data_IF_943611219812
#
_entry.id   IF_943611219812
#
_cell.length_a   1.000
_cell.length_b   1.000
_cell.length_c   1.000
_cell.angle_alpha   90.00
_cell.angle_beta   90.00
_cell.angle_gamma   90.00
#
_symmetry.space_group_name_H-M   'P 1'
#
loop_
_entity.id
_entity.type
_entity.pdbx_description
1 polymer ?
#
# COMPACT_ATOMS: atom_id res chain seq x y z
N UNK A 1 0.48 6.96 15.79
CA UNK A 1 0.81 8.45 15.17
C UNK A 1 1.79 7.60 14.10
N UNK A 2 1.89 8.47 12.73
CA UNK A 2 3.13 7.68 11.76
C UNK A 2 4.20 8.30 12.82
N UNK A 3 5.79 7.15 12.76
CA UNK A 3 6.55 7.58 13.54
C UNK A 3 6.91 8.75 12.20
N UNK A 4 7.50 9.92 13.38
CA UNK A 4 8.12 11.06 12.01
C UNK A 4 9.53 10.16 11.60
N UNK A 5 9.57 10.48 10.38
CA UNK A 5 11.28 10.06 10.15
C UNK A 5 12.54 10.74 10.98
N UNK A 6 13.02 10.06 11.55
CA UNK A 6 14.49 10.39 12.49
C UNK A 6 15.42 10.44 11.16
N UNK A 7 15.91 12.27 11.08
CA UNK A 7 17.36 12.35 10.29
C UNK A 7 18.05 13.01 10.69
N UNK A 8 18.29 13.23 12.07
CA UNK A 8 19.05 14.24 12.80
C UNK A 8 20.85 13.67 12.97
N UNK A 9 20.75 12.15 12.37
CA UNK A 9 22.12 11.29 12.30
C UNK A 9 22.45 11.46 10.85
N UNK A 10 21.71 12.10 10.02
CA UNK A 10 22.56 12.64 8.42
C UNK A 10 23.07 13.37 8.00
N UNK A 11 24.47 13.09 7.37
CA UNK A 11 25.79 14.50 7.19
C UNK A 11 25.33 14.42 5.59
N UNK A 12 25.90 15.40 5.36
CA UNK A 12 25.62 16.29 4.04
C UNK A 12 27.02 15.64 3.77
N UNK A 13 26.55 14.84 2.17
CA UNK A 13 28.10 14.14 1.81
C UNK A 13 28.68 14.91 0.47
N UNK A 14 29.78 14.47 0.36
CA UNK A 14 30.09 14.85 -1.16
C UNK A 14 31.48 14.05 -1.33
N UNK A 15 31.88 14.15 -2.86
CA UNK A 15 32.64 13.19 -3.29
C UNK A 15 34.48 13.55 -2.79
N UNK A 16 34.35 14.81 -2.15
CA UNK A 16 35.97 15.00 -1.78
C UNK A 16 36.09 16.41 -0.42
N UNK A 17 36.65 16.32 -0.16
CA UNK A 17 37.22 17.48 1.54
C UNK A 17 37.05 18.80 0.44
N UNK A 18 36.28 19.50 0.52
CA UNK A 18 36.59 21.53 0.43
C UNK A 18 37.51 21.63 -0.07
N UNK A 19 38.13 22.98 -1.04
CA UNK A 19 38.97 23.22 -1.02
C UNK A 19 39.01 24.51 -0.77
N UNK A 20 38.20 25.68 -0.35
CA UNK A 20 38.43 26.77 0.29
C UNK A 20 37.22 26.78 1.46
N UNK A 21 37.74 26.66 2.64
CA UNK A 21 36.31 26.70 3.13
C UNK A 21 34.77 26.34 2.68
N UNK A 22 34.49 25.15 2.97
CA UNK A 22 33.11 24.92 2.16
C UNK A 22 32.59 25.27 0.86
N UNK A 23 33.57 25.34 0.03
CA UNK A 23 33.49 25.31 -1.25
C UNK A 23 33.89 23.91 -1.83
N UNK A 24 33.38 23.70 -3.51
CA UNK A 24 33.76 22.84 -4.30
C UNK A 24 33.89 23.65 -5.74
N UNK A 25 34.29 23.14 -6.49
CA UNK A 25 34.50 23.53 -7.79
C UNK A 25 32.88 22.85 -8.58
N UNK A 26 32.51 23.39 -9.90
CA UNK A 26 31.32 23.25 -10.42
C UNK A 26 32.01 21.46 -10.82
N UNK A 27 30.67 20.90 -11.20
CA UNK A 27 30.89 19.66 -11.26
C UNK A 27 29.56 18.30 -10.62
N UNK A 28 29.67 16.89 -10.96
CA UNK A 28 28.89 15.78 -10.64
C UNK A 28 29.72 14.96 -9.69
N UNK A 29 28.73 14.73 -8.86
CA UNK A 29 29.03 13.51 -7.73
C UNK A 29 27.99 12.52 -7.87
N UNK A 30 28.57 11.25 -7.80
CA UNK A 30 27.70 10.18 -7.88
C UNK A 30 27.36 9.57 -6.74
N UNK A 31 26.49 9.20 -6.29
CA UNK A 31 26.69 8.38 -5.06
C UNK A 31 25.91 6.99 -5.15
N UNK A 32 26.41 5.62 -4.66
CA UNK A 32 25.57 4.80 -4.18
C UNK A 32 25.52 4.46 -3.01
N UNK A 33 24.65 3.03 -2.41
CA UNK A 33 24.67 2.54 -0.85
C UNK A 33 23.71 1.39 -1.58
N UNK A 34 24.53 0.26 -1.40
CA UNK A 34 23.40 -1.02 -1.48
C UNK A 34 23.18 -1.59 -0.09
N UNK A 35 21.94 -1.97 0.27
CA UNK A 35 21.96 -1.83 1.65
C UNK A 35 20.87 -3.62 1.57
N UNK A 36 20.96 -4.39 2.35
CA UNK A 36 20.49 -6.09 2.48
C UNK A 36 19.80 -5.86 3.27
N UNK A 37 18.33 -6.40 3.28
CA UNK A 37 17.12 -6.66 4.41
C UNK A 37 18.04 -7.87 5.20
N UNK A 38 17.95 -7.37 6.45
CA UNK A 38 18.14 -8.37 7.54
C UNK A 38 17.32 -9.64 7.41
N UNK A 39 18.16 -10.70 7.30
CA UNK A 39 17.53 -11.88 7.95
C UNK A 39 16.47 -11.92 8.50
N UNK A 40 15.22 -12.97 8.22
CA UNK A 40 13.94 -12.84 9.10
C UNK A 40 12.86 -11.39 8.50
N UNK A 41 13.69 -10.32 8.13
CA UNK A 41 12.42 -9.28 7.91
C UNK A 41 12.28 -8.90 6.35
N UNK A 42 11.35 -8.54 5.89
CA UNK A 42 10.34 -8.54 4.91
C UNK A 42 10.18 -6.82 4.59
N UNK A 43 10.78 -6.01 3.76
CA UNK A 43 10.96 -4.97 3.77
C UNK A 43 9.65 -4.52 2.54
N UNK A 44 8.66 -3.84 3.16
CA UNK A 44 7.47 -3.04 2.27
C UNK A 44 8.17 -1.90 1.52
N UNK A 45 8.07 -1.08 1.66
CA UNK A 45 9.08 0.41 1.44
C UNK A 45 9.64 1.30 1.93
N UNK A 46 10.23 2.26 1.43
CA UNK A 46 11.81 3.23 2.14
C UNK A 46 10.53 4.62 1.69
N UNK A 47 10.67 5.28 3.17
CA UNK A 47 10.33 6.65 2.99
C UNK A 47 11.08 7.65 3.36
N UNK A 48 11.68 8.36 2.16
CA UNK A 48 13.00 9.13 1.72
C UNK A 48 12.89 10.45 1.26
N UNK A 49 13.70 10.69 2.26
CA UNK A 49 14.21 12.60 2.19
C UNK A 49 15.08 12.84 1.51
N UNK A 50 15.45 13.17 1.10
CA UNK A 50 16.40 13.74 0.01
C UNK A 50 16.38 15.60 -0.41
N UNK A 51 17.55 16.07 -0.53
CA UNK A 51 18.15 17.12 -0.48
C UNK A 51 20.18 17.31 -1.22
N UNK A 52 19.54 18.93 -1.95
CA UNK A 52 21.37 18.36 -2.27
C UNK A 52 21.66 20.46 -2.43
N UNK A 53 22.99 20.90 -2.34
CA UNK A 53 23.11 21.94 -2.68
C UNK A 53 23.91 21.64 -4.42
N UNK A 54 24.24 21.66 -5.89
CA UNK A 54 22.35 22.74 -5.85
C UNK A 54 21.53 21.51 -6.01
N UNK A 55 21.77 20.34 -6.91
CA UNK A 55 20.53 19.37 -7.34
C UNK A 55 21.17 18.21 -7.68
N UNK A 56 19.80 17.41 -7.26
CA UNK A 56 20.12 15.82 -7.46
C UNK A 56 18.90 15.22 -8.60
N UNK A 57 19.57 14.14 -8.52
CA UNK A 57 18.09 13.40 -9.26
C UNK A 57 18.38 11.77 -8.28
N UNK A 58 17.62 11.12 -7.73
CA UNK A 58 17.49 10.17 -6.41
C UNK A 58 17.27 9.01 -7.82
N UNK A 59 17.62 7.79 -7.31
CA UNK A 59 16.96 6.41 -8.37
C UNK A 59 17.19 5.56 -7.02
N UNK A 60 15.93 4.44 -7.26
CA UNK A 60 16.19 3.45 -6.39
C UNK A 60 15.92 2.05 -7.07
N UNK A 61 16.70 0.93 -6.83
CA UNK A 61 16.58 0.04 -7.69
C UNK A 61 16.71 0.07 -9.47
N UNK A 62 17.34 0.78 -9.95
CA UNK A 62 17.30 1.20 -11.25
C UNK A 62 16.35 2.03 -11.95
N UNK A 63 15.13 2.17 -10.77
CA UNK A 63 14.08 3.62 -11.33
C UNK A 63 14.05 4.73 -10.74
N UNK A 64 14.21 6.14 -11.97
CA UNK A 64 14.29 6.99 -11.30
C UNK A 64 13.20 7.62 -10.52
N UNK A 65 13.26 7.72 -9.07
CA UNK A 65 12.24 8.69 -8.30
C UNK A 65 12.11 9.83 -8.23
N UNK A 66 12.70 10.43 -8.44
CA UNK A 66 12.61 12.28 -8.23
C UNK A 66 13.61 13.00 -8.28
N UNK A 67 13.55 14.49 -8.57
CA UNK A 67 14.57 15.44 -8.84
C UNK A 67 14.27 17.17 -7.55
N UNK A 68 15.23 16.96 -7.49
CA UNK A 68 15.34 18.25 -6.26
C UNK A 68 16.44 19.36 -7.06
N UNK A 69 16.16 20.87 -6.62
CA UNK A 69 17.10 21.63 -6.66
C UNK A 69 17.20 22.78 -6.17
N UNK A 70 16.19 22.70 -4.41
CA UNK A 70 15.73 24.02 -3.94
C UNK A 70 16.44 23.38 -2.58
N UNK A 71 17.57 23.83 -2.03
CA UNK A 71 17.69 23.60 -0.66
C UNK A 71 17.29 23.67 -0.09
N UNK A 72 16.34 24.70 0.41
CA UNK A 72 15.80 25.32 1.97
C UNK A 72 14.39 24.33 1.43
N UNK A 73 14.08 23.43 1.21
CA UNK A 73 13.23 22.42 0.62
C UNK A 73 13.48 20.86 0.28
N UNK A 74 13.73 20.05 1.48
CA UNK A 74 13.93 18.56 0.57
C UNK A 74 12.40 18.18 0.22
N UNK A 75 12.48 17.31 -0.94
CA UNK A 75 11.34 16.58 -0.79
C UNK A 75 11.82 14.90 -0.34
N UNK A 76 10.00 14.55 -0.49
CA UNK A 76 10.37 13.42 0.50
C UNK A 76 9.35 12.48 -0.62
N UNK A 77 10.18 11.02 -0.44
CA UNK A 77 9.38 9.96 -1.72
C UNK A 77 9.49 8.53 -0.74
N UNK A 78 8.24 7.70 -1.42
CA UNK A 78 7.91 6.59 -0.87
C UNK A 78 8.20 5.87 -1.87
N UNK A 79 8.90 4.68 -1.63
CA UNK A 79 9.21 3.93 -2.65
C UNK A 79 8.86 2.43 -2.14
N UNK A 80 8.46 1.78 -3.26
CA UNK A 80 8.66 0.08 -2.77
C UNK A 80 9.80 -0.47 -2.55
N UNK A 81 10.20 -1.24 -1.82
CA UNK A 81 11.34 -2.28 -1.98
C UNK A 81 11.59 -3.43 -2.06
N UNK A 82 12.37 -4.37 -2.51
CA UNK A 82 12.58 -5.61 -2.63
C UNK A 82 13.03 -6.21 -1.47
N UNK A 83 12.63 -7.66 -1.30
CA UNK A 83 13.06 -8.73 -0.69
C UNK A 83 14.58 -9.51 -0.82
N UNK A 84 15.11 -8.27 -1.76
CA UNK A 84 16.44 -9.04 -2.14
C UNK A 84 17.39 -7.94 -1.58
N UNK A 85 18.88 -7.48 -2.03
CA UNK A 85 19.13 -6.48 -1.47
C UNK A 85 18.79 -5.19 -2.70
N UNK A 86 18.33 -3.94 -2.02
CA UNK A 86 17.96 -2.34 -2.51
C UNK A 86 19.64 -2.06 -2.76
N UNK A 87 19.56 -1.31 -4.10
CA UNK A 87 19.98 -0.16 -4.21
C UNK A 87 19.50 1.43 -3.91
N UNK A 88 20.04 2.23 -3.30
CA UNK A 88 20.30 3.99 -3.18
C UNK A 88 21.01 4.21 -4.10
N UNK A 89 20.63 5.35 -5.46
CA UNK A 89 21.88 5.82 -5.94
C UNK A 89 21.15 7.37 -5.77
N UNK A 90 22.19 8.52 -5.89
CA UNK A 90 22.03 10.04 -5.99
C UNK A 90 22.98 10.44 -7.07
N UNK A 91 22.62 11.09 -8.37
CA UNK A 91 23.14 11.85 -9.22
C UNK A 91 23.35 13.14 -8.26
N UNK A 92 24.28 14.23 -8.26
CA UNK A 92 24.07 15.15 -7.95
C UNK A 92 24.95 16.13 -8.67
N UNK A 93 25.02 17.42 -8.59
CA UNK A 93 25.88 18.59 -9.33
C UNK A 93 25.59 19.91 -8.35
N UNK A 94 27.03 20.21 -8.14
CA UNK A 94 27.49 21.86 -8.06
C UNK A 94 27.49 22.40 -9.22
N UNK A 95 26.42 23.50 -9.56
CA UNK A 95 26.36 24.02 -10.68
C UNK A 95 26.95 25.13 -10.66
N UNK A 96 27.20 26.42 -9.60
CA UNK A 96 28.17 27.22 -9.80
C UNK A 96 29.97 27.05 -9.60
N UNK A 97 30.96 27.63 -9.84
CA UNK A 97 31.93 27.35 -9.26
C UNK A 97 32.34 28.15 -8.26
N UNK A 98 32.79 27.25 -7.43
CA UNK A 98 33.27 28.03 -5.76
C UNK A 98 32.47 28.01 -5.16
N UNK A 99 31.54 27.47 -4.73
CA UNK A 99 29.69 27.38 -3.77
C UNK A 99 29.93 26.48 -3.06
N UNK A 100 29.83 25.98 -1.92
CA UNK A 100 28.91 24.82 -0.71
C UNK A 100 28.66 23.81 -1.80
N UNK A 101 28.41 22.49 -1.49
CA UNK A 101 28.21 21.43 -2.43
C UNK A 101 28.10 20.21 -1.34
N UNK A 102 26.44 19.16 -1.32
CA UNK A 102 26.64 18.42 -0.74
C UNK A 102 24.93 17.87 -1.18
N UNK A 103 25.00 16.59 -0.90
CA UNK A 103 23.95 15.57 -0.48
C UNK A 103 23.87 15.36 0.56
N UNK A 104 22.40 15.49 0.58
CA UNK A 104 21.54 14.87 2.13
C UNK A 104 20.44 13.81 1.73
N UNK A 105 20.82 13.03 2.45
CA UNK A 105 19.37 12.00 2.87
C UNK A 105 19.05 11.08 3.61
N UNK A 106 18.01 10.82 3.99
CA UNK A 106 17.04 10.08 5.12
C UNK A 106 16.43 9.16 4.54
N UNK A 107 16.43 7.77 4.95
CA UNK A 107 15.49 6.56 4.34
C UNK A 107 15.23 6.06 5.15
N UNK A 108 14.06 5.90 5.75
CA UNK A 108 13.72 4.69 6.67
C UNK A 108 12.57 3.46 5.80
N UNK A 109 13.01 2.43 6.14
CA UNK A 109 12.65 1.25 5.33
C UNK A 109 11.56 0.50 6.56
N UNK A 110 10.38 0.57 6.31
CA UNK A 110 9.62 -0.30 6.81
C UNK A 110 9.01 -1.62 6.57
N UNK A 111 8.65 -2.38 7.61
CA UNK A 111 9.19 -3.52 7.63
C UNK A 111 7.22 -4.04 7.56
N UNK A 112 7.32 -5.69 7.22
CA UNK A 112 5.68 -5.90 7.43
C UNK A 112 5.37 -6.56 8.93
N UNK A 113 6.09 -6.68 9.71
CA UNK A 113 6.31 -6.41 11.45
C UNK A 113 6.24 -5.29 11.87
N UNK A 114 6.22 -4.29 10.87
CA UNK A 114 5.54 -2.93 11.67
C UNK A 114 7.52 -2.64 12.13
N UNK A 115 8.51 -2.85 12.21
CA UNK A 115 9.86 -2.37 12.63
C UNK A 115 9.87 -1.77 11.64
N UNK A 116 11.19 -0.75 11.83
CA UNK A 116 12.02 -0.11 11.13
C UNK A 116 13.47 0.03 10.69
N UNK A 117 14.47 0.16 9.58
CA UNK A 117 15.59 0.65 9.68
C UNK A 117 15.56 1.86 9.39
N UNK A 118 16.68 2.70 9.61
CA UNK A 118 17.36 3.85 8.87
C UNK A 118 18.31 3.93 8.29
N UNK A 119 18.68 4.52 7.31
CA UNK A 119 19.85 4.61 6.25
C UNK A 119 19.95 5.97 6.34
N UNK A 120 20.85 6.51 6.49
CA UNK A 120 21.93 8.47 6.19
C UNK A 120 22.55 7.85 5.56
N UNK A 121 22.55 9.39 4.97
CA UNK A 121 23.96 9.53 4.45
C UNK A 121 24.91 10.36 5.08
N UNK A 122 26.41 9.30 5.08
CA UNK A 122 26.95 9.27 5.86
C UNK A 122 28.42 8.75 5.03
N UNK A 123 29.41 8.30 5.60
CA UNK A 123 30.84 6.93 4.79
C UNK A 123 30.62 6.39 4.39
N UNK A 124 29.40 5.49 4.50
CA UNK A 124 28.96 4.15 4.10
C UNK A 124 28.17 3.74 2.23
N UNK A 125 28.49 5.28 2.13
CA UNK A 125 28.23 5.73 0.70
C UNK A 125 29.27 5.60 -0.09
N UNK A 126 29.03 4.91 -1.29
CA UNK A 126 30.50 5.09 -2.18
C UNK A 126 30.12 5.98 -3.43
N UNK A 127 31.11 7.03 -3.46
CA UNK A 127 31.11 7.97 -4.66
C UNK A 127 31.50 7.96 -5.42
N UNK A 128 31.80 8.35 -6.99
CA UNK A 128 32.39 8.59 -8.25
C UNK A 128 32.35 10.55 -8.34
N UNK A 129 33.18 10.64 -9.14
CA UNK A 129 32.89 12.39 -10.02
C UNK A 129 31.22 12.25 -11.45
N UNK A 130 31.54 11.81 -12.17
CA UNK A 130 30.38 11.15 -13.24
C UNK A 130 29.73 10.01 -13.19
N UNK A 131 28.75 10.12 -13.93
CA UNK A 131 27.76 8.52 -13.44
C UNK A 131 28.01 8.07 -14.75
N UNK A 132 28.45 6.34 -14.33
CA UNK A 132 28.95 5.31 -15.79
C UNK A 132 27.48 4.77 -15.99
N UNK A 133 27.65 4.72 -16.65
CA UNK A 133 25.99 3.86 -17.36
C UNK A 133 25.73 2.73 -16.58
N UNK A 134 24.64 2.72 -16.15
CA UNK A 134 24.57 1.78 -15.02
C UNK A 134 24.23 1.93 -13.70
N UNK A 135 25.11 2.59 -13.33
CA UNK A 135 25.34 2.82 -11.81
C UNK A 135 23.83 3.12 -10.98
N UNK A 136 22.71 3.48 -11.63
CA UNK A 136 21.48 3.08 -10.77
C UNK A 136 21.02 1.44 -10.36
N UNK A 137 21.66 0.59 -11.24
CA UNK A 137 21.17 -0.72 -11.00
C UNK A 137 21.71 -1.47 -9.84
N UNK A 138 20.71 -2.65 -9.68
CA UNK A 138 21.36 -3.29 -8.17
C UNK A 138 22.35 -3.70 -8.08
N UNK A 139 22.52 -4.66 -9.39
CA UNK A 139 23.82 -5.62 -9.88
C UNK A 139 24.84 -4.75 -10.22
N UNK A 140 24.95 -3.32 -10.20
CA UNK A 140 26.45 -2.74 -10.73
C UNK A 140 27.25 -2.78 -9.35
N UNK A 141 28.69 -2.97 -10.15
CA UNK A 141 30.01 -2.95 -8.52
C UNK A 141 30.35 -1.59 -8.89
N UNK A 142 30.46 -1.16 -7.23
CA UNK A 142 30.73 -0.10 -7.08
C UNK A 142 32.06 -0.10 -6.05
N UNK A 143 32.63 -1.26 -6.39
CA UNK A 143 33.57 -1.54 -5.43
C UNK A 143 34.67 -0.95 -5.53
N UNK A 144 34.85 -0.07 -6.40
CA UNK A 144 36.63 0.88 -6.81
C UNK A 144 36.57 2.26 -6.64
N UNK A 145 34.63 2.61 -6.04
CA UNK A 145 34.37 3.46 -5.82
C UNK A 145 34.94 4.09 -4.02
N UNK A 146 35.46 5.53 -3.88
CA UNK A 146 35.85 5.81 -3.08
C UNK A 146 34.38 5.76 -1.88
N UNK A 147 34.97 6.09 -0.60
CA UNK A 147 33.98 6.63 0.21
C UNK A 147 33.60 7.94 0.48
N UNK A 148 32.25 8.12 0.67
CA UNK A 148 31.79 9.84 0.74
C UNK A 148 32.56 10.49 1.33
N UNK A 149 32.70 11.70 1.05
CA UNK A 149 33.30 12.71 2.28
C UNK A 149 32.55 13.30 2.98
N UNK A 150 31.78 13.06 4.30
CA UNK A 150 31.16 13.81 5.16
C UNK A 150 31.68 15.44 5.25
N UNK A 151 30.82 16.00 4.74
CA UNK A 151 30.99 17.72 5.01
C UNK A 151 30.51 18.22 6.27
N UNK A 152 28.91 17.71 7.04
CA UNK A 152 29.01 17.88 8.50
C UNK A 152 27.66 17.83 8.82
N UNK A 153 27.23 17.04 9.67
CA UNK A 153 26.31 16.66 10.36
C UNK A 153 25.16 17.13 9.85
N UNK A 154 23.61 17.13 10.24
CA UNK A 154 22.68 17.96 10.06
C UNK A 154 22.39 18.21 11.27
N UNK A 155 21.75 19.94 11.76
CA UNK A 155 21.83 21.07 10.95
C UNK A 155 23.39 21.61 10.50
N UNK A 156 23.65 21.72 9.56
CA UNK A 156 24.93 21.51 9.48
C UNK A 156 25.76 23.06 10.21
N UNK A 157 24.66 23.95 10.24
CA UNK A 157 24.80 25.33 10.49
C UNK A 157 23.46 26.14 10.89
N UNK A 158 23.39 27.22 11.50
CA UNK A 158 22.66 28.08 11.70
C UNK A 158 22.45 28.60 10.36
N UNK A 159 20.90 28.83 9.52
CA UNK A 159 20.48 29.06 8.65
C UNK A 159 20.41 28.10 7.57
N UNK A 160 20.79 26.62 7.22
CA UNK A 160 20.90 25.46 6.49
C UNK A 160 19.94 24.49 7.31
N UNK A 161 18.75 25.16 7.72
CA UNK A 161 17.09 24.44 8.05
C UNK A 161 16.55 24.27 6.88
N UNK A 162 16.37 22.73 6.43
CA UNK A 162 15.63 22.31 5.33
C UNK A 162 13.78 22.33 5.85
N UNK A 163 13.53 22.49 4.93
CA UNK A 163 11.86 22.43 5.35
C UNK A 163 11.45 21.18 4.53
N UNK A 164 10.59 20.21 5.86
CA UNK A 164 10.79 18.67 5.32
C UNK A 164 9.28 18.92 5.51
N UNK A 165 8.70 18.20 4.11
CA UNK A 165 7.43 18.15 3.45
C UNK A 165 7.02 16.51 4.50
N UNK A 166 5.70 16.72 5.02
CA UNK A 166 5.03 15.72 5.86
C UNK A 166 4.99 14.33 4.96
N UNK A 167 5.00 13.03 5.82
CA UNK A 167 4.68 11.76 4.98
C UNK A 167 4.01 11.80 3.63
N UNK A 168 4.23 11.45 2.60
CA UNK A 168 3.13 11.39 1.65
C UNK A 168 1.78 10.73 1.79
N UNK A 169 1.06 11.78 2.11
CA UNK A 169 -0.20 10.95 2.42
C UNK A 169 -0.46 9.95 2.02
N UNK A 170 -1.14 8.60 2.38
CA UNK A 170 -1.85 7.66 1.72
C UNK A 170 -2.98 8.31 0.95
N UNK A 171 -3.14 7.77 -0.64
CA UNK A 171 -3.90 8.67 -0.95
C UNK A 171 -5.14 8.21 -0.99
N UNK A 172 -5.42 8.65 0.07
CA UNK A 172 -7.08 9.26 0.87
C UNK A 172 -7.98 10.36 -0.66
N UNK A 173 -8.22 9.61 -1.62
CA UNK A 173 -8.62 10.74 -2.74
C UNK A 173 -10.26 11.12 -2.73
N UNK A 174 -10.55 10.44 -1.10
CA UNK A 174 -11.73 11.59 -0.90
C UNK A 174 -12.85 10.24 -1.47
N UNK A 175 -12.69 9.15 -2.02
CA UNK A 175 -13.59 8.64 -2.52
C UNK A 175 -14.51 7.82 -2.40
N UNK A 176 -13.42 6.90 -1.09
CA UNK A 176 -14.01 5.46 -0.71
C UNK A 176 -14.86 4.18 -1.62
N UNK A 177 -15.11 3.65 -0.88
CA UNK A 177 -15.92 2.60 -1.62
C UNK A 177 -17.29 3.32 -1.98
N UNK A 178 -17.72 3.25 -3.33
CA UNK A 178 -18.70 3.42 -4.29
C UNK A 178 -19.80 2.33 -4.20
N UNK A 179 -20.34 2.13 -3.37
CA UNK A 179 -21.48 1.30 -3.63
C UNK A 179 -22.34 1.44 -4.86
N UNK A 180 -23.12 2.51 -5.34
CA UNK A 180 -23.70 3.45 -6.59
C UNK A 180 -22.92 2.82 -7.97
N UNK A 181 -21.50 1.94 -7.61
CA UNK A 181 -20.88 1.63 -8.80
C UNK A 181 -20.96 -0.11 -8.63
N UNK A 182 -21.64 -0.34 -8.04
CA UNK A 182 -21.96 -1.70 -7.84
C UNK A 182 -23.18 -2.40 -8.87
N UNK A 183 -23.21 -4.00 -8.57
CA UNK A 183 -23.52 -4.46 -9.29
C UNK A 183 -24.70 -5.51 -8.04
N UNK A 184 -25.76 -5.46 -7.84
CA UNK A 184 -26.62 -6.91 -7.37
C UNK A 184 -26.06 -7.88 -8.13
N UNK A 185 -25.56 -8.95 -7.67
CA UNK A 185 -25.38 -10.28 -8.24
C UNK A 185 -25.68 -11.41 -7.65
N UNK A 186 -25.94 -12.69 -7.78
CA UNK A 186 -26.48 -13.98 -7.09
C UNK A 186 -26.17 -14.69 -7.80
N UNK A 187 -26.62 -16.06 -8.10
CA UNK A 187 -26.48 -17.70 -8.27
C UNK A 187 -26.97 -17.67 -10.00
N UNK A 188 -26.95 -18.62 -10.57
CA UNK A 188 -27.30 -18.92 -11.71
C UNK A 188 -28.79 -19.34 -11.93
N UNK A 189 -29.42 -19.53 -10.44
CA UNK A 189 -30.55 -20.15 -9.79
C UNK A 189 -31.71 -19.55 -9.90
N UNK A 190 -31.90 -17.93 -10.16
CA UNK A 190 -32.03 -16.91 -10.40
C UNK A 190 -33.43 -17.28 -11.25
N UNK A 191 -35.17 -17.73 -11.21
CA UNK A 191 -36.33 -17.80 -12.32
C UNK A 191 -37.44 -16.62 -11.34
N UNK A 192 -37.74 -16.33 -12.92
CA UNK A 192 -39.09 -15.37 -12.43
C UNK A 192 -38.45 -14.40 -12.00
N UNK A 193 -37.48 -13.64 -11.10
CA UNK A 193 -36.99 -12.72 -10.31
C UNK A 193 -36.85 -13.21 -8.79
N UNK A 194 -36.82 -14.66 -9.00
CA UNK A 194 -37.08 -15.41 -7.41
C UNK A 194 -35.86 -16.35 -7.49
N UNK A 195 -35.21 -16.51 -5.90
CA UNK A 195 -34.03 -17.52 -6.19
C UNK A 195 -34.71 -18.41 -4.99
N UNK A 196 -34.06 -19.86 -5.37
CA UNK A 196 -34.35 -20.73 -4.20
C UNK A 196 -34.23 -20.34 -2.89
N UNK A 197 -35.00 -20.67 -1.87
CA UNK A 197 -34.51 -20.50 -0.33
C UNK A 197 -33.47 -21.20 -0.03
N UNK A 198 -32.54 -20.96 0.56
CA UNK A 198 -31.47 -21.64 1.12
C UNK A 198 -30.14 -20.72 1.05
N UNK A 199 -29.21 -21.62 1.31
CA UNK A 199 -27.83 -20.78 1.70
C UNK A 199 -26.63 -20.79 0.66
N UNK A 200 -26.11 -19.67 0.20
CA UNK A 200 -24.84 -20.06 -1.02
C UNK A 200 -24.05 -18.90 -0.61
N UNK A 201 -22.87 -19.37 -1.00
CA UNK A 201 -21.22 -19.18 -0.47
C UNK A 201 -20.99 -17.91 -1.91
N UNK A 202 -20.21 -17.24 -1.27
CA UNK A 202 -19.58 -16.07 -2.52
C UNK A 202 -18.09 -15.58 -2.17
N UNK A 203 -17.06 -15.70 -3.20
CA UNK A 203 -15.77 -15.34 -2.96
C UNK A 203 -15.51 -14.55 -3.98
N UNK A 204 -14.25 -13.61 -3.44
CA UNK A 204 -13.19 -12.93 -4.13
C UNK A 204 -11.95 -13.26 -3.78
N UNK A 205 -11.30 -13.77 -4.58
CA UNK A 205 -9.63 -13.65 -4.22
C UNK A 205 -9.12 -12.47 -5.02
N UNK A 206 -8.52 -11.26 -4.12
CA UNK A 206 -7.51 -10.37 -4.65
C UNK A 206 -5.93 -10.91 -4.41
N UNK A 207 -4.90 -10.52 -5.48
CA UNK A 207 -4.21 -10.69 -5.63
C UNK A 207 -3.29 -9.33 -6.19
N UNK A 208 -2.79 -8.44 -5.29
CA UNK A 208 -1.76 -7.56 -5.84
C UNK A 208 -0.73 -7.31 -6.78
N UNK A 209 -0.01 -6.78 -7.29
CA UNK A 209 0.96 -6.84 -7.97
C UNK A 209 2.59 -7.06 -7.04
N UNK A 210 3.28 -7.60 -7.02
CA UNK A 210 4.71 -7.61 -6.47
C UNK A 210 5.15 -6.30 -5.75
N UNK A 211 5.94 -6.07 -4.33
CA UNK A 211 5.75 -4.65 -3.87
C UNK A 211 4.46 -4.18 -2.94
N UNK A 212 3.25 -4.62 -3.76
CA UNK A 212 2.01 -3.61 -3.58
C UNK A 212 1.40 -4.26 -2.18
N UNK A 213 1.39 -3.76 -1.13
CA UNK A 213 0.40 -4.33 0.44
C UNK A 213 -0.21 -3.34 0.54
N UNK A 214 -1.44 -3.94 1.54
CA UNK A 214 -2.65 -3.38 1.63
C UNK A 214 -2.81 -3.85 3.33
N UNK A 215 -2.71 -2.85 3.96
CA UNK A 215 -3.28 -3.73 5.89
C UNK A 215 -4.11 -3.17 6.55
N UNK A 216 -5.47 -2.80 5.25
CA UNK A 216 -6.86 -2.44 6.26
C UNK A 216 -7.66 -2.35 4.64
N UNK A 217 -9.23 -2.89 4.93
CA UNK A 217 -10.55 -2.71 3.85
C UNK A 217 -11.29 -2.18 4.17
N UNK A 218 -11.95 -1.14 3.65
CA UNK A 218 -13.11 -0.59 4.16
C UNK A 218 -13.95 -1.03 3.11
N UNK A 219 -15.11 -2.05 3.72
CA UNK A 219 -16.52 -3.09 2.27
C UNK A 219 -17.48 -2.28 3.16
N UNK A 220 -18.17 -1.78 2.35
CA UNK A 220 -19.97 -1.79 2.31
C UNK A 220 -20.70 -2.69 1.74
N UNK A 221 -21.66 -3.19 2.05
CA UNK A 221 -22.37 -4.30 1.30
C UNK A 221 -23.70 -4.49 2.05
N UNK A 222 -24.82 -4.79 0.88
CA UNK A 222 -26.47 -5.58 1.33
C UNK A 222 -26.11 -7.11 1.06
N UNK A 223 -27.02 -7.68 1.40
CA UNK A 223 -27.60 -8.86 1.00
C UNK A 223 -29.14 -8.92 1.22
N UNK A 224 -29.70 -9.23 -0.04
CA UNK A 224 -31.12 -9.70 0.42
C UNK A 224 -31.45 -11.62 0.42
N UNK A 225 -31.14 -12.05 1.69
CA UNK A 225 -31.56 -11.55 2.71
C UNK A 225 -30.80 -11.35 4.01
N UNK A 226 -30.09 -12.67 4.18
CA UNK A 226 -28.72 -12.27 5.44
C UNK A 226 -27.81 -12.69 4.64
N UNK A 227 -26.92 -12.15 5.49
CA UNK A 227 -25.10 -12.49 5.17
C UNK A 227 -24.55 -12.56 6.74
N UNK A 228 -23.59 -13.29 6.22
CA UNK A 228 -22.35 -13.48 7.10
C UNK A 228 -20.80 -12.98 6.46
N UNK A 229 -20.30 -11.63 6.62
CA UNK A 229 -19.08 -11.64 5.93
C UNK A 229 -17.33 -12.07 6.44
N UNK A 230 -16.40 -12.81 5.63
CA UNK A 230 -15.09 -12.63 6.33
C UNK A 230 -14.26 -12.17 5.20
N UNK A 231 -13.30 -12.19 6.23
CA UNK A 231 -12.13 -11.16 5.39
C UNK A 231 -10.97 -12.39 5.72
N UNK A 232 -10.09 -13.05 4.54
CA UNK A 232 -8.82 -13.62 5.15
C UNK A 232 -9.63 -14.99 6.04
N UNK A 233 -10.23 -15.10 5.84
CA UNK A 233 -10.80 -16.53 7.03
C UNK A 233 -11.51 -15.68 7.92
N UNK A 234 -11.31 -14.57 8.68
CA UNK A 234 -12.17 -14.15 9.93
C UNK A 234 -13.31 -13.41 9.92
N UNK A 235 -14.19 -13.51 10.69
CA UNK A 235 -15.83 -13.64 10.69
C UNK A 235 -15.51 -11.78 11.18
N UNK A 236 -16.24 -10.88 10.25
CA UNK A 236 -16.08 -9.41 10.41
C UNK A 236 -17.67 -8.97 10.84
N UNK A 237 -18.55 -9.48 10.12
CA UNK A 237 -20.07 -9.20 11.15
C UNK A 237 -21.10 -9.49 10.11
N UNK A 238 -22.14 -9.80 11.01
CA UNK A 238 -23.35 -10.50 10.22
C UNK A 238 -24.64 -9.42 10.18
N UNK A 239 -25.25 -9.61 9.16
CA UNK A 239 -26.62 -8.49 8.79
C UNK A 239 -27.82 -9.25 7.87
N UNK A 240 -29.16 -8.58 8.20
CA UNK A 240 -30.31 -9.41 7.92
C UNK A 240 -31.35 -8.08 7.47
N UNK A 241 -30.47 -7.42 7.08
CA UNK A 241 -31.56 -6.44 6.82
C UNK A 241 -31.25 -5.53 5.17
N UNK A 242 -31.53 -5.50 3.92
CA UNK A 242 -31.07 -5.38 2.66
C UNK A 242 -30.95 -4.28 2.87
N UNK A 243 -32.33 -3.24 3.33
CA UNK A 243 -32.95 -1.99 3.11
C UNK A 243 -31.77 -0.85 3.58
N UNK A 244 -30.87 -1.39 4.23
CA UNK A 244 -29.73 -0.26 4.34
C UNK A 244 -28.34 -1.23 4.57
N UNK A 245 -27.67 -0.59 4.00
CA UNK A 245 -26.20 -1.23 4.31
C UNK A 245 -25.43 -1.36 5.07
N UNK A 246 -25.01 -2.76 5.43
CA UNK A 246 -23.24 -2.16 5.90
C UNK A 246 -22.29 -1.74 5.67
N UNK A 247 -21.46 -1.06 6.57
CA UNK A 247 -20.49 -0.69 6.48
C UNK A 247 -19.43 -1.35 7.35
N UNK A 248 -17.93 -1.55 7.05
CA UNK A 248 -16.77 -2.26 8.29
C UNK A 248 -15.78 -1.94 7.44
N UNK A 249 -14.87 -1.22 8.15
CA UNK A 249 -13.39 -1.33 8.16
C UNK A 249 -12.52 -2.18 9.06
N UNK A 250 -11.71 -3.21 8.58
CA UNK A 250 -10.73 -4.57 8.74
C UNK A 250 -10.05 -4.13 8.57
N UNK A 251 -9.19 -4.07 9.53
CA UNK A 251 -7.69 -4.11 9.78
C UNK A 251 -6.85 -5.42 10.05
N UNK A 252 -5.39 -5.48 9.10
CA UNK A 252 -5.40 -6.95 8.89
C UNK A 252 -3.68 -6.54 8.85
N UNK A 253 -2.75 -7.54 8.92
CA UNK A 253 -1.32 -7.54 8.44
C UNK A 253 -1.18 -7.08 6.94
N UNK A 254 -0.34 -6.58 7.03
CA UNK A 254 0.37 -6.06 5.32
C UNK A 254 0.39 -7.13 4.57
N UNK A 255 -0.53 -7.17 3.58
CA UNK A 255 -0.55 -8.76 2.63
C UNK A 255 -0.64 -8.43 1.23
N UNK A 256 0.11 -8.78 -0.20
CA UNK A 256 -0.03 -8.79 -1.17
C UNK A 256 -1.35 -9.96 -1.86
N UNK A 257 -2.25 -10.50 -0.52
CA UNK A 257 -3.33 -11.18 -1.00
C UNK A 257 -4.50 -11.08 0.11
N UNK A 258 -5.43 -10.48 -0.55
CA UNK A 258 -6.94 -10.40 -0.12
C UNK A 258 -7.99 -11.73 -0.24
N UNK A 259 -8.91 -12.28 0.49
CA UNK A 259 -9.58 -13.07 0.46
C UNK A 259 -10.91 -12.55 1.02
N UNK A 260 -12.14 -12.23 -0.13
CA UNK A 260 -13.50 -11.58 0.43
C UNK A 260 -14.33 -12.83 0.75
N UNK A 261 -15.29 -13.36 1.33
CA UNK A 261 -15.70 -14.26 1.50
C UNK A 261 -17.59 -13.78 1.97
N UNK A 262 -18.12 -14.28 1.63
CA UNK A 262 -19.48 -13.90 2.13
C UNK A 262 -20.54 -15.10 1.97
N UNK A 263 -21.42 -15.79 3.34
CA UNK A 263 -22.23 -16.80 3.65
C UNK A 263 -23.45 -15.74 3.14
N UNK A 264 -24.32 -16.05 2.52
CA UNK A 264 -25.45 -15.97 2.14
C UNK A 264 -26.50 -16.51 2.12
N UNK A 265 -27.81 -16.23 2.92
CA UNK A 265 -29.10 -16.85 3.40
C UNK A 265 -30.06 -16.26 2.18
N UNK A 266 -30.87 -16.75 1.68
CA UNK A 266 -31.83 -16.68 0.92
C UNK A 266 -33.21 -16.97 1.50
N UNK A 267 -34.58 -16.33 2.41
CA UNK A 267 -35.37 -16.66 2.89
C UNK A 267 -36.37 -16.94 2.41
N UNK A 268 -36.57 -16.44 1.10
CA UNK A 268 -37.63 -16.56 -0.04
C UNK A 268 -37.41 -15.35 -0.89
N UNK A 269 -37.76 -15.26 -2.20
CA UNK A 269 -38.45 -14.47 -3.14
C UNK A 269 -36.79 -13.81 -3.52
N UNK A 270 -37.20 -12.68 -4.43
CA UNK A 270 -35.73 -11.77 -4.54
C UNK A 270 -34.66 -12.37 -3.67
N UNK A 271 -33.44 -12.51 -4.30
CA UNK A 271 -32.06 -12.65 -4.32
C UNK A 271 -31.01 -12.01 -4.41
N UNK A 272 -30.21 -11.09 -4.05
CA UNK A 272 -28.67 -10.75 -4.19
C UNK A 272 -27.92 -9.98 -2.98
N UNK A 273 -26.66 -9.91 -3.61
CA UNK A 273 -25.95 -9.60 -2.85
C UNK A 273 -25.03 -8.12 -3.47
N UNK A 274 -24.90 -7.51 -2.55
CA UNK A 274 -23.97 -6.34 -3.48
C UNK A 274 -22.72 -5.84 -2.46
N UNK A 275 -21.55 -5.26 -3.31
CA UNK A 275 -20.56 -5.01 -2.03
C UNK A 275 -19.97 -4.11 -2.96
N UNK A 276 -19.54 -2.78 -2.31
CA UNK A 276 -17.84 -1.87 -2.25
C UNK A 276 -16.91 -2.06 -1.77
N UNK A 277 -16.10 -2.61 -2.56
CA UNK A 277 -14.59 -2.56 -1.49
C UNK A 277 -13.24 -1.73 -1.68
N UNK A 278 -12.97 -1.24 -0.51
CA UNK A 278 -11.36 -0.53 -1.26
C UNK A 278 -10.39 -0.95 0.37
N UNK A 279 -9.43 -1.48 -0.72
CA UNK A 279 -8.16 -2.08 -0.01
C UNK A 279 -7.31 -1.11 0.18
N UNK A 280 -7.02 -0.75 1.47
CA UNK A 280 -5.98 0.57 1.67
C UNK A 280 -5.00 0.28 1.48
N UNK A 281 -4.02 0.64 0.76
CA UNK A 281 -2.08 0.61 0.79
C UNK A 281 -1.43 1.05 2.30
N UNK A 282 -0.93 -0.18 2.71
CA UNK A 282 0.10 -0.12 3.01
C UNK A 282 1.31 0.16 3.37
N UNK A 283 1.37 0.51 1.32
CA UNK A 283 3.14 1.14 1.17
C UNK A 283 2.29 2.79 0.40
N UNK A 284 3.46 2.41 -0.62
CA UNK A 284 3.52 3.68 -1.61
C UNK A 284 2.24 3.82 -2.62
N UNK A 285 1.20 2.58 -2.87
CA UNK A 285 0.45 2.82 -4.02
C UNK A 285 -1.13 3.41 -3.74
N UNK A 286 -1.56 3.54 -4.54
CA UNK A 286 -2.81 4.06 -4.34
C UNK A 286 -3.59 3.13 -3.70
N UNK A 287 -4.69 3.31 -3.17
CA UNK A 287 -5.96 2.12 -2.99
C UNK A 287 -6.49 1.64 -3.88
N UNK A 288 -7.08 0.28 -4.35
CA UNK A 288 -7.65 -0.22 -4.93
C UNK A 288 -9.26 -0.72 -4.48
N UNK A 289 -10.01 -0.58 -5.31
CA UNK A 289 -11.48 -0.46 -5.77
C UNK A 289 -12.56 -1.72 -6.38
N UNK A 290 -12.84 -2.50 -5.54
CA UNK A 290 -13.63 -3.91 -5.85
C UNK A 290 -14.99 -3.29 -6.21
N UNK A 291 -16.09 -3.97 -6.76
CA UNK A 291 -17.47 -4.07 -6.82
C UNK A 291 -17.90 -5.64 -6.65
N UNK A 292 -18.85 -5.94 -6.48
CA UNK A 292 -19.62 -6.72 -6.82
C UNK A 292 -20.24 -6.94 -8.30
N UNK A 293 -19.28 -7.68 -8.93
CA UNK A 293 -19.62 -7.84 -10.55
C UNK A 293 -19.43 -9.67 -11.04
N UNK A 294 -20.04 -10.21 -12.25
CA UNK A 294 -19.96 -11.39 -12.99
C UNK A 294 -18.41 -11.79 -12.78
N UNK A 295 -17.70 -11.18 -12.36
CA UNK A 295 -16.22 -11.91 -11.52
C UNK A 295 -16.18 -12.41 -10.26
N UNK A 296 -17.09 -12.60 -9.71
CA UNK A 296 -17.38 -13.27 -8.38
C UNK A 296 -17.54 -14.54 -8.40
N UNK A 297 -17.17 -15.25 -7.31
CA UNK A 297 -17.02 -16.77 -7.41
C UNK A 297 -18.35 -17.22 -6.46
N UNK A 298 -19.42 -18.38 -7.17
CA UNK A 298 -20.51 -18.67 -6.35
C UNK A 298 -20.44 -20.57 -5.72
N UNK A 299 -21.05 -20.71 -4.89
CA UNK A 299 -21.15 -22.28 -4.60
C UNK A 299 -22.79 -22.29 -4.23
N UNK A 300 -23.71 -23.05 -4.78
CA UNK A 300 -24.76 -23.23 -4.07
C UNK A 300 -24.77 -24.00 -2.90
N UNK A 301 -23.72 -24.60 -2.67
CA UNK A 301 -23.13 -25.68 -1.11
C UNK A 301 -22.28 -24.26 0.08
N UNK A 302 -22.20 -24.92 0.88
CA UNK A 302 -21.35 -24.30 1.94
C UNK A 302 -20.36 -25.29 2.31
N UNK A 303 -19.11 -25.24 1.74
CA UNK A 303 -18.20 -25.68 1.75
C UNK A 303 -17.44 -25.34 3.28
N UNK A 304 -16.72 -26.10 3.82
CA UNK A 304 -15.58 -26.03 5.28
C UNK A 304 -14.84 -25.72 4.70
N UNK A 305 -14.45 -23.87 5.59
CA UNK A 305 -13.35 -23.50 5.12
C UNK A 305 -13.24 -22.54 4.08
N UNK A 306 -13.96 -22.34 3.10
CA UNK A 306 -14.39 -21.15 2.14
C UNK A 306 -13.89 -19.99 2.38
N UNK A 307 -14.45 -19.59 3.33
CA UNK A 307 -13.40 -18.25 4.06
C UNK A 307 -12.28 -18.07 3.70
N UNK A 308 -11.16 -18.89 3.88
CA UNK A 308 -10.43 -19.29 4.03
C UNK A 308 -9.13 -19.01 2.75
N UNK A 309 -7.77 -18.10 3.31
CA UNK A 309 -6.90 -17.77 1.99
C UNK A 309 -6.82 -18.28 1.30
N UNK A 310 -6.71 -20.45 1.55
CA UNK A 310 -5.87 -21.13 0.69
C UNK A 310 -6.94 -22.15 -0.09
N UNK A 311 -8.44 -21.47 0.19
CA UNK A 311 -9.20 -22.14 -0.17
C UNK A 311 -9.24 -22.12 -1.53
N UNK A 312 -9.13 -23.39 -2.69
CA UNK A 312 -9.53 -23.45 -4.00
C UNK A 312 -11.00 -23.40 -4.60
N UNK A 313 -11.02 -22.41 -5.09
CA UNK A 313 -12.63 -21.97 -5.92
C UNK A 313 -12.75 -22.25 -7.19
N UNK A 314 -11.41 -22.91 -7.66
CA UNK A 314 -11.07 -22.70 -9.60
C UNK A 314 -12.84 -23.55 -10.00
N UNK A 315 -13.50 -24.76 -9.55
CA UNK A 315 -14.37 -25.40 -9.52
C UNK A 315 -15.55 -24.46 -9.05
N UNK A 316 -15.59 -23.34 -8.58
CA UNK A 316 -16.99 -22.76 -8.43
C UNK A 316 -16.94 -21.93 -9.73
N UNK A 317 -18.53 -21.39 -9.93
CA UNK A 317 -18.91 -21.16 -11.27
C UNK A 317 -18.57 -19.38 -11.02
N UNK A 318 -19.01 -18.11 -12.26
CA UNK A 318 -18.76 -17.27 -11.79
C UNK A 318 -20.12 -16.53 -11.56
N UNK A 319 -20.39 -15.27 -10.90
CA UNK A 319 -21.59 -15.01 -10.89
C UNK A 319 -22.80 -14.14 -11.90
N UNK A 320 -23.75 -14.33 -11.68
CA UNK A 320 -24.77 -13.58 -12.44
C UNK A 320 -25.14 -12.44 -11.68
N UNK A 321 -25.05 -11.20 -12.81
CA UNK A 321 -25.16 -9.58 -13.00
C UNK A 321 -26.91 -9.94 -12.59
N UNK A 322 -27.45 -9.26 -11.64
CA UNK A 322 -29.27 -9.22 -11.42
C UNK A 322 -29.21 -7.69 -11.44
N UNK A 323 -27.98 -7.40 -11.65
CA UNK A 323 -28.73 -5.11 -12.24
C UNK A 323 -27.80 -4.29 -11.21
N UNK A 324 -27.83 -3.07 -11.30
CA UNK A 324 -27.33 -2.27 -11.28
C UNK A 324 -27.45 -2.07 -10.02
N UNK A 325 -26.85 -1.44 -8.69
CA UNK A 325 -27.60 -0.21 -7.68
C UNK A 325 -28.62 0.69 -8.33
N UNK A 326 -29.66 0.15 -7.26
CA UNK A 326 -30.52 1.43 -7.69
C UNK A 326 -32.02 0.62 -8.61
N UNK A 327 -31.52 -0.60 -8.82
CA UNK A 327 -32.61 -1.54 -9.85
C UNK A 327 -33.40 -2.08 -8.79
N UNK A 328 -34.94 -2.25 -9.35
CA UNK A 328 -35.87 -2.72 -8.56
C UNK A 328 -35.56 -4.73 -8.47
N UNK A 329 -36.17 -5.19 -7.44
CA UNK A 329 -37.01 -4.69 -6.14
C UNK A 329 -36.05 -3.87 -5.10
N UNK A 330 -34.57 -3.82 -5.19
CA UNK A 330 -34.24 -3.54 -4.17
C UNK A 330 -34.16 -1.82 -4.33
N UNK A 331 -34.24 -1.10 -5.40
CA UNK A 331 -34.20 0.57 -5.40
C UNK A 331 -32.57 1.08 -4.64
N UNK A 332 -32.52 1.77 -4.21
CA UNK A 332 -31.40 2.34 -3.49
C UNK A 332 -31.53 2.32 -2.43
N UNK A 333 -30.13 1.49 -2.22
CA UNK A 333 -29.85 0.66 -0.50
C UNK A 333 -29.04 1.82 0.10
N UNK A 334 -29.86 2.57 0.94
CA UNK A 334 -28.89 3.57 1.81
C UNK A 334 -27.13 3.55 2.50
N UNK A 335 -26.72 3.88 2.07
CA UNK A 335 -25.50 3.64 2.53
C UNK A 335 -24.94 4.28 4.09
N UNK A 336 -24.47 4.04 4.70
CA UNK A 336 -23.62 4.12 5.94
C UNK A 336 -22.95 5.18 5.93
N UNK A 337 -22.45 6.05 6.68
CA UNK A 337 -21.46 7.03 6.95
C UNK A 337 -20.58 6.53 8.47
N UNK A 338 -20.94 5.36 9.27
CA UNK A 338 -20.20 5.22 10.85
C UNK A 338 -20.20 3.24 10.20
N UNK A 339 -18.88 3.32 10.85
CA UNK A 339 -18.93 1.63 10.86
C UNK A 339 -19.58 0.70 11.61
N UNK A 340 -20.04 -0.55 11.32
CA UNK A 340 -20.55 -1.52 11.85
C UNK A 340 -19.86 -2.29 12.86
N UNK A 341 -20.34 -2.67 14.22
CA UNK A 341 -19.35 -3.31 14.92
C UNK A 341 -19.23 -4.67 14.23
N UNK A 342 -18.12 -5.00 14.64
CA UNK A 342 -17.99 -6.52 14.75
C UNK A 342 -19.10 -7.53 15.16
N UNK A 343 -19.39 -8.53 14.96
CA UNK A 343 -20.25 -9.31 15.17
C UNK A 343 -20.52 -11.08 14.98
N UNK A 344 -21.20 -11.48 15.57
CA UNK A 344 -20.89 -13.12 15.28
C UNK A 344 -21.26 -13.79 14.16
N UNK A 345 -20.94 -15.33 13.49
CA UNK A 345 -21.55 -15.72 12.28
C UNK A 345 -23.13 -15.80 12.39
N UNK A 346 -23.46 -15.78 11.28
CA UNK A 346 -25.27 -16.69 11.34
C UNK A 346 -25.08 -17.81 11.65
N UNK A 347 -26.22 -18.37 11.84
CA UNK A 347 -26.47 -19.68 12.19
C UNK A 347 -26.29 -20.34 11.28
N UNK A 348 -25.74 -21.23 10.42
CA UNK A 348 -25.71 -22.14 9.28
C UNK A 348 -24.29 -21.53 8.62
N UNK A 349 -23.57 -20.06 9.04
CA UNK A 349 -22.38 -20.10 8.65
C UNK A 349 -20.90 -20.58 8.92
N UNK A 350 -20.32 -20.77 8.73
CA UNK A 350 -18.71 -21.42 8.46
C UNK A 350 -18.09 -20.76 10.30
N UNK A 351 -17.98 -21.29 11.42
CA UNK A 351 -17.24 -20.78 12.62
C UNK A 351 -15.75 -20.29 12.10
N UNK A 352 -15.31 -18.81 12.64
CA UNK A 352 -14.03 -18.49 12.76
C UNK A 352 -13.60 -17.60 13.92
N UNK A 353 -12.89 -17.28 13.54
CA UNK A 353 -11.94 -16.09 14.82
C UNK A 353 -12.91 -14.72 14.37
N UNK A 354 -12.98 -13.74 15.45
CA UNK A 354 -13.46 -12.71 14.71
C UNK A 354 -12.08 -11.71 13.99
N UNK A 355 -12.25 -10.83 13.53
CA UNK A 355 -11.56 -9.81 12.55
C UNK A 355 -11.49 -8.92 13.72
N UNK A 356 -10.27 -7.75 13.00
CA UNK A 356 -10.01 -6.61 13.84
C UNK A 356 -11.05 -5.79 13.03
N UNK A 357 -12.00 -5.38 13.41
CA UNK A 357 -12.64 -4.23 12.82
C UNK A 357 -12.80 -3.21 13.70
N UNK A 358 -12.96 -1.90 13.10
CA UNK A 358 -12.70 -0.27 13.42
C UNK A 358 -14.01 0.26 13.57
N UNK A 359 -14.46 0.29 14.87
CA UNK A 359 -15.89 0.72 15.54
C UNK A 359 -16.00 2.21 14.99
#
# INVERSE_FOLDING_TARGET
MADALDFLDSNYIWKSAPIRPRTHRTGNATFRRTWTPPIGKEPMYADIIANADDEYTLFVNGWKVGSGTVLAAAQRYCVPLFDSPNTFAIQARNVPDNTPAGVFTAIQVKYTDSSTDIIVSDRQWRVTGDAPEGFEQVDFDDSAWSAAFEQGRYPAEPGYSITIPPPPSKPNDGVGPSLPSANWIWTNEVDGGNAPVGERAFRRVIRLPRGNLVGSAIIILAVDNEFTLYVNGLVVGSGTDYRVAQRYEVVFPPTSTVVIAVFVRNTGGPAGFISAVELVSSGCSANRFLVTDGSWRYSTSIPVGFPNLGYDDRAWELASIEGKYGIAPWGQTPIPTRNSPQSAPLPGAPPAFPANVVA
#
